data_IF_138774605149
#
_entry.id   IF_138774605149
#
_cell.length_a   1.000
_cell.length_b   1.000
_cell.length_c   1.000
_cell.angle_alpha   90.00
_cell.angle_beta   90.00
_cell.angle_gamma   90.00
#
_symmetry.space_group_name_H-M   'P 1'
#
loop_
_entity.id
_entity.type
_entity.pdbx_description
1 polymer ?
#
# COMPACT_ATOMS: atom_id res chain seq x y z
N UNK A 1 27.56 59.85 21.77
CA UNK A 1 27.79 58.48 22.49
C UNK A 1 29.10 58.68 21.95
N UNK A 2 30.26 57.88 22.79
CA UNK A 2 31.09 57.85 23.28
C UNK A 2 31.72 56.82 22.29
N UNK A 3 32.80 56.92 21.07
CA UNK A 3 33.80 55.71 20.35
C UNK A 3 34.23 55.13 21.15
N UNK A 4 34.27 53.60 21.05
CA UNK A 4 34.94 52.50 21.47
C UNK A 4 36.33 52.57 20.65
N UNK A 5 37.12 52.73 22.04
CA UNK A 5 38.58 52.55 21.41
C UNK A 5 38.70 51.04 20.36
N UNK A 6 39.53 51.44 19.32
CA UNK A 6 39.76 50.22 18.52
C UNK A 6 40.48 48.80 19.13
N UNK A 7 41.11 48.76 20.38
CA UNK A 7 42.08 48.35 21.26
C UNK A 7 40.76 47.41 22.14
N UNK A 8 39.41 48.32 22.41
CA UNK A 8 38.74 47.55 23.55
C UNK A 8 37.45 46.84 22.79
N UNK A 9 37.45 46.91 21.25
CA UNK A 9 36.31 46.63 20.57
C UNK A 9 37.17 44.99 20.16
N UNK A 10 38.90 44.90 19.74
CA UNK A 10 39.06 43.70 19.95
C UNK A 10 39.39 42.93 20.86
N UNK A 11 39.07 43.44 21.90
CA UNK A 11 39.14 42.54 23.28
C UNK A 11 38.11 41.97 23.26
N UNK A 12 37.02 42.65 23.20
CA UNK A 12 35.51 42.18 23.34
C UNK A 12 35.29 40.82 22.16
N UNK A 13 35.68 41.21 20.96
CA UNK A 13 35.91 40.17 19.90
C UNK A 13 36.46 38.67 20.37
N UNK A 14 37.48 38.88 20.95
CA UNK A 14 38.51 37.93 21.77
C UNK A 14 37.82 37.14 23.22
N UNK A 15 36.75 37.80 23.34
CA UNK A 15 36.30 37.02 24.97
C UNK A 15 35.03 36.75 23.74
N UNK A 16 34.29 37.16 23.14
CA UNK A 16 33.17 36.45 22.55
C UNK A 16 33.45 35.33 21.65
N UNK A 17 35.02 35.02 21.36
CA UNK A 17 35.60 34.08 20.51
C UNK A 17 35.69 32.79 21.05
N UNK A 18 35.94 32.73 22.78
CA UNK A 18 36.34 31.74 23.38
C UNK A 18 34.39 30.92 23.93
N UNK A 19 34.05 31.55 23.55
CA UNK A 19 32.37 31.38 24.31
C UNK A 19 31.97 30.38 22.92
N UNK A 20 31.96 30.47 21.46
CA UNK A 20 31.54 30.15 20.30
C UNK A 20 31.49 28.91 20.32
N UNK A 21 32.82 27.66 20.65
CA UNK A 21 32.78 26.22 20.55
C UNK A 21 32.31 25.71 21.58
N UNK A 22 31.31 26.35 22.46
CA UNK A 22 30.58 25.67 23.40
C UNK A 22 29.14 25.91 23.33
N UNK A 23 29.05 27.06 22.26
CA UNK A 23 27.55 27.12 21.79
C UNK A 23 27.07 26.24 20.50
N UNK A 24 27.69 25.92 19.71
CA UNK A 24 27.85 24.34 18.69
C UNK A 24 27.89 23.25 19.57
N UNK A 25 27.16 23.08 20.67
CA UNK A 25 27.05 21.30 20.66
C UNK A 25 26.90 21.02 19.94
N UNK A 26 27.54 20.22 19.07
CA UNK A 26 27.56 19.17 18.50
C UNK A 26 26.34 18.06 19.16
N UNK A 27 25.26 17.95 17.89
CA UNK A 27 23.73 17.42 18.42
C UNK A 27 24.86 15.72 18.25
N UNK A 28 24.39 15.25 19.43
CA UNK A 28 25.45 14.05 19.47
C UNK A 28 24.96 13.27 18.50
N UNK A 29 25.80 13.01 18.05
CA UNK A 29 25.75 11.88 16.47
C UNK A 29 24.78 11.16 17.04
N UNK A 30 23.30 10.53 17.36
CA UNK A 30 23.06 9.33 17.57
C UNK A 30 23.53 8.62 17.41
N UNK A 31 24.73 7.39 17.95
CA UNK A 31 25.03 6.23 17.68
C UNK A 31 24.06 5.87 17.18
N UNK A 32 24.19 4.81 15.48
CA UNK A 32 23.26 3.77 15.24
C UNK A 32 23.12 3.33 16.31
N UNK A 33 21.58 3.03 16.26
CA UNK A 33 21.05 1.76 17.58
C UNK A 33 21.76 0.36 16.91
N UNK A 34 23.06 0.22 18.54
CA UNK A 34 23.80 -0.83 17.40
C UNK A 34 22.81 -2.48 16.85
N UNK A 35 23.20 -3.43 16.53
CA UNK A 35 23.03 -4.21 15.44
C UNK A 35 21.46 -4.86 16.31
N UNK A 36 20.53 -4.25 16.13
CA UNK A 36 19.40 -5.39 16.11
C UNK A 36 19.31 -6.49 16.22
N UNK A 37 19.28 -7.28 17.37
CA UNK A 37 19.70 -9.27 16.65
C UNK A 37 17.84 -8.91 15.69
N UNK A 38 17.98 -9.19 14.16
CA UNK A 38 16.78 -9.35 13.50
C UNK A 38 16.88 -10.65 12.52
N UNK A 39 15.95 -11.11 12.17
CA UNK A 39 15.86 -12.49 11.81
C UNK A 39 14.24 -12.35 10.71
N UNK A 40 14.76 -12.90 9.31
CA UNK A 40 13.40 -13.02 8.43
C UNK A 40 12.20 -14.05 9.25
N UNK A 41 11.27 -13.55 9.51
CA UNK A 41 10.06 -14.51 9.78
C UNK A 41 9.07 -14.70 8.26
N UNK A 42 10.24 -14.55 7.36
CA UNK A 42 9.54 -15.01 5.91
C UNK A 42 8.78 -16.48 6.12
N UNK A 43 7.68 -16.32 5.57
CA UNK A 43 6.80 -17.75 5.37
C UNK A 43 7.33 -17.93 3.89
N UNK A 44 7.65 -17.69 3.15
CA UNK A 44 8.34 -18.26 1.98
C UNK A 44 9.72 -17.62 1.72
N UNK A 45 10.51 -19.03 2.03
CA UNK A 45 12.14 -19.29 1.72
C UNK A 45 11.89 -18.60 0.13
N UNK A 46 13.97 -17.84 0.22
CA UNK A 46 13.92 -17.93 -1.39
C UNK A 46 14.49 -18.96 -1.93
N UNK A 47 14.45 -20.06 -1.26
CA UNK A 47 14.17 -21.37 -2.28
C UNK A 47 13.16 -21.58 -2.42
N UNK A 48 11.99 -21.38 -1.95
CA UNK A 48 10.38 -21.81 -2.55
C UNK A 48 10.19 -20.81 -3.81
N UNK A 49 10.42 -19.10 -3.33
CA UNK A 49 10.40 -18.63 -4.73
C UNK A 49 11.40 -18.44 -5.67
N UNK A 50 12.19 -18.91 -5.70
CA UNK A 50 12.95 -19.65 -6.26
C UNK A 50 12.80 -20.80 -7.80
N UNK A 51 12.15 -21.77 -7.27
CA UNK A 51 11.22 -22.64 -7.66
C UNK A 51 10.17 -22.29 -8.99
N UNK A 52 9.58 -21.18 -8.71
CA UNK A 52 8.73 -20.26 -9.80
C UNK A 52 10.02 -20.03 -10.66
N UNK A 53 10.87 -19.59 -11.13
CA UNK A 53 12.21 -19.50 -12.04
C UNK A 53 12.72 -20.10 -12.38
N UNK A 54 12.35 -21.49 -12.18
CA UNK A 54 13.45 -23.05 -12.56
C UNK A 54 12.43 -22.96 -13.85
N UNK A 55 13.34 -23.33 -15.01
CA UNK A 55 12.39 -23.84 -16.13
C UNK A 55 11.72 -25.59 -15.54
N UNK A 56 10.45 -25.36 -16.06
CA UNK A 56 9.89 -26.34 -15.79
C UNK A 56 9.52 -27.70 -17.13
N UNK A 57 10.05 -28.86 -16.91
CA UNK A 57 9.87 -30.06 -17.69
C UNK A 57 8.63 -30.33 -17.68
N UNK A 58 7.64 -30.39 -18.19
CA UNK A 58 6.20 -31.25 -18.01
C UNK A 58 6.40 -32.49 -18.13
N UNK A 59 7.22 -32.95 -18.40
CA UNK A 59 7.23 -34.61 -18.23
C UNK A 59 7.85 -34.61 -16.54
N UNK A 60 8.24 -34.15 -15.90
CA UNK A 60 8.35 -34.35 -14.38
C UNK A 60 6.53 -34.09 -13.54
N UNK A 61 6.01 -34.02 -14.67
CA UNK A 61 4.45 -34.67 -14.02
C UNK A 61 3.63 -35.01 -14.20
N UNK A 62 4.32 -36.73 -15.36
CA UNK A 62 3.40 -37.34 -16.14
C UNK A 62 2.47 -38.53 -15.16
N UNK A 63 3.34 -38.16 -13.74
CA UNK A 63 2.05 -39.39 -12.88
C UNK A 63 1.83 -38.47 -11.69
N UNK A 64 1.89 -37.65 -11.99
CA UNK A 64 1.50 -36.20 -10.71
C UNK A 64 -0.25 -36.24 -10.77
N UNK A 65 -0.56 -36.67 -9.28
CA UNK A 65 -1.76 -36.42 -9.13
C UNK A 65 -2.98 -35.19 -9.95
N UNK A 66 -3.58 -36.08 -10.72
CA UNK A 66 -4.27 -34.70 -11.39
C UNK A 66 -6.00 -34.42 -10.58
N UNK A 67 -6.20 -33.28 -10.39
CA UNK A 67 -7.40 -32.50 -10.42
C UNK A 67 -8.20 -31.84 -11.43
N UNK A 68 -9.64 -31.90 -11.66
CA UNK A 68 -9.86 -30.99 -12.19
C UNK A 68 -10.75 -29.40 -11.73
N UNK A 69 -10.84 -28.78 -11.70
CA UNK A 69 -11.83 -27.50 -11.39
C UNK A 69 -12.25 -26.56 -12.34
N UNK A 70 -13.26 -25.54 -11.84
CA UNK A 70 -14.06 -24.53 -12.53
C UNK A 70 -13.20 -23.71 -12.92
N UNK A 71 -12.77 -22.62 -11.53
CA UNK A 71 -11.29 -21.66 -11.53
C UNK A 71 -10.36 -22.03 -10.66
N UNK A 72 -8.83 -21.76 -11.29
CA UNK A 72 -8.22 -22.28 -10.68
C UNK A 72 -7.73 -20.68 -10.25
N UNK A 73 -7.27 -19.93 -9.03
CA UNK A 73 -6.72 -19.22 -8.62
C UNK A 73 -5.35 -19.28 -7.98
N UNK A 74 -4.43 -18.76 -8.47
CA UNK A 74 -2.99 -18.95 -8.10
C UNK A 74 -2.57 -17.12 -7.22
N UNK A 75 -2.37 -17.95 -6.04
CA UNK A 75 -2.09 -16.77 -4.90
C UNK A 75 -2.70 -16.46 -3.86
N UNK A 76 -2.66 -16.54 -3.07
CA UNK A 76 -3.66 -16.45 -1.55
C UNK A 76 -3.59 -15.22 -0.36
N UNK A 77 -3.06 -14.37 -1.47
CA UNK A 77 -3.08 -12.63 -1.28
C UNK A 77 -4.58 -12.12 -1.29
N UNK A 78 -4.97 -11.02 -1.31
CA UNK A 78 -6.22 -9.93 -0.99
C UNK A 78 -6.85 -10.22 -2.50
N UNK A 79 -6.17 -10.38 -3.20
CA UNK A 79 -6.53 -10.20 -4.46
C UNK A 79 -6.95 -11.32 -5.22
N UNK A 80 -6.40 -12.66 -4.91
CA UNK A 80 -6.40 -14.23 -4.91
C UNK A 80 -7.72 -14.15 -4.39
N UNK A 81 -7.79 -14.08 -3.02
CA UNK A 81 -8.98 -14.38 -1.82
C UNK A 81 -10.61 -13.38 -2.35
N UNK A 82 -10.46 -12.11 -2.66
CA UNK A 82 -11.35 -11.29 -3.21
C UNK A 82 -11.65 -11.62 -4.15
N UNK A 83 -10.95 -12.72 -5.23
CA UNK A 83 -11.44 -13.13 -6.95
C UNK A 83 -12.43 -15.22 -6.32
N UNK A 84 -11.64 -15.50 -5.84
CA UNK A 84 -12.06 -16.52 -4.78
C UNK A 84 -13.51 -16.68 -4.25
N UNK A 85 -13.75 -15.19 -3.54
CA UNK A 85 -14.66 -14.78 -2.87
C UNK A 85 -16.32 -14.40 -3.74
N UNK A 86 -15.71 -13.61 -4.70
CA UNK A 86 -16.47 -12.68 -6.10
C UNK A 86 -17.17 -14.65 -7.00
N UNK A 87 -16.08 -15.14 -7.32
CA UNK A 87 -16.97 -16.72 -8.00
C UNK A 87 -17.45 -17.18 -7.58
N UNK A 88 -17.18 -17.61 -6.07
CA UNK A 88 -18.63 -18.24 -5.32
C UNK A 88 -19.67 -17.58 -5.44
N UNK A 89 -19.71 -16.18 -4.84
CA UNK A 89 -20.95 -15.42 -5.04
C UNK A 89 -21.78 -15.47 -6.14
N UNK A 90 -20.84 -15.19 -7.30
CA UNK A 90 -21.25 -15.15 -8.60
C UNK A 90 -22.03 -16.71 -9.17
N UNK A 91 -22.13 -17.73 -7.99
CA UNK A 91 -22.44 -18.97 -8.04
C UNK A 91 -21.20 -20.11 -8.89
N UNK A 92 -19.81 -20.01 -9.14
CA UNK A 92 -19.16 -20.85 -10.00
C UNK A 92 -18.56 -21.71 -8.27
N UNK A 93 -18.51 -22.98 -9.31
CA UNK A 93 -18.60 -24.15 -8.67
C UNK A 93 -16.85 -24.64 -8.37
N UNK A 94 -16.68 -25.27 -7.60
CA UNK A 94 -15.31 -25.91 -8.00
C UNK A 94 -14.05 -25.16 -8.23
N UNK A 95 -14.23 -23.98 -7.37
CA UNK A 95 -12.72 -22.98 -7.30
C UNK A 95 -11.99 -23.53 -6.46
N UNK A 96 -10.18 -23.64 -6.85
CA UNK A 96 -9.36 -24.49 -6.51
C UNK A 96 -8.44 -22.82 -5.75
N UNK A 97 -7.90 -22.23 -4.92
CA UNK A 97 -7.13 -21.89 -4.63
C UNK A 97 -5.98 -22.03 -3.92
N UNK A 98 -4.75 -22.06 -5.21
CA UNK A 98 -3.12 -22.67 -4.65
C UNK A 98 -2.33 -20.99 -4.36
N UNK A 99 -1.52 -21.44 -2.69
CA UNK A 99 -0.80 -20.27 -2.43
C UNK A 99 0.79 -21.04 -2.05
N UNK A 100 2.12 -20.24 -2.62
CA UNK A 100 2.82 -21.16 -1.96
C UNK A 100 3.41 -21.12 -0.34
N UNK A 101 3.37 -19.92 0.01
CA UNK A 101 3.08 -19.80 1.39
C UNK A 101 2.53 -20.76 1.94
N UNK A 102 2.75 -21.15 3.43
CA UNK A 102 1.88 -22.05 4.60
C UNK A 102 0.66 -21.23 5.06
N UNK A 103 0.88 -20.02 4.76
CA UNK A 103 -0.94 -19.37 5.06
C UNK A 103 -1.39 -18.01 3.73
N UNK A 104 -2.49 -17.72 4.06
CA UNK A 104 -2.94 -17.02 3.23
C UNK A 104 -2.66 -15.52 3.98
N UNK A 105 -2.96 -14.16 2.87
CA UNK A 105 -2.77 -13.34 3.34
C UNK A 105 -1.94 -12.28 2.30
N UNK A 106 -0.48 -12.78 1.92
CA UNK A 106 0.45 -12.05 1.35
C UNK A 106 0.79 -10.98 2.29
N UNK A 107 0.88 -10.07 1.53
CA UNK A 107 1.49 -8.16 2.28
C UNK A 107 0.26 -8.22 3.59
N UNK A 108 -0.78 -8.54 3.74
CA UNK A 108 -1.57 -8.48 4.73
C UNK A 108 -2.05 -9.00 5.73
N UNK A 109 -0.56 -10.46 5.43
CA UNK A 109 -0.47 -11.16 7.01
C UNK A 109 0.27 -10.52 8.25
N UNK A 110 -0.47 -11.12 9.08
CA UNK A 110 -0.47 -10.92 10.74
C UNK A 110 0.79 -11.89 11.29
N UNK A 111 1.60 -11.53 12.12
CA UNK A 111 2.47 -12.23 13.31
C UNK A 111 1.94 -12.01 14.49
N UNK A 112 2.04 -12.97 15.47
CA UNK A 112 2.03 -12.52 16.70
C UNK A 112 3.88 -12.83 17.88
N UNK A 113 3.50 -12.52 18.88
CA UNK A 113 4.92 -12.28 19.50
C UNK A 113 3.92 -12.00 21.21
N UNK A 114 4.63 -12.89 22.02
CA UNK A 114 4.00 -12.52 23.14
C UNK A 114 2.36 -12.22 23.69
N UNK A 115 1.75 -13.09 22.56
CA UNK A 115 0.23 -13.12 22.89
C UNK A 115 -0.46 -11.80 21.81
N UNK A 116 0.38 -10.47 22.10
CA UNK A 116 0.35 -9.78 20.81
C UNK A 116 -0.21 -10.57 19.61
N UNK A 117 -1.19 -9.99 18.88
CA UNK A 117 -1.24 -9.94 17.26
C UNK A 117 -0.66 -8.72 16.67
N UNK A 118 -0.59 -8.88 15.61
CA UNK A 118 0.31 -7.38 15.31
C UNK A 118 0.14 -7.71 13.22
N UNK A 119 -0.16 -6.89 12.76
CA UNK A 119 0.49 -6.78 11.07
C UNK A 119 1.72 -6.65 10.62
N UNK A 120 2.10 -7.53 9.83
CA UNK A 120 3.47 -7.55 9.01
C UNK A 120 3.34 -6.98 7.96
N UNK A 121 2.14 -6.13 7.26
CA UNK A 121 2.45 -5.04 5.97
C UNK A 121 1.31 -4.72 6.31
N UNK A 122 0.27 -4.62 5.27
CA UNK A 122 -0.96 -3.70 5.04
C UNK A 122 -1.59 -3.88 6.24
N UNK A 123 -1.71 -2.43 6.84
CA UNK A 123 -2.49 -3.02 8.59
C UNK A 123 -3.94 -2.15 8.19
N UNK A 124 -4.35 -1.15 7.34
CA UNK A 124 -5.62 -0.41 7.66
C UNK A 124 -5.86 -0.26 6.33
N UNK A 125 -7.33 0.29 5.92
CA UNK A 125 -7.38 0.96 4.72
C UNK A 125 -8.32 2.07 5.54
N UNK A 126 -8.84 3.08 4.13
CA UNK A 126 -9.36 3.94 4.67
C UNK A 126 -10.82 3.60 4.03
N UNK A 127 -12.12 4.04 5.05
CA UNK A 127 -13.72 4.17 4.42
C UNK A 127 -13.65 4.59 3.12
N UNK A 128 -14.09 3.68 1.88
CA UNK A 128 -13.97 3.51 0.67
C UNK A 128 -15.29 4.51 0.24
N UNK A 129 -14.76 5.26 -0.76
CA UNK A 129 -15.89 6.35 -1.04
C UNK A 129 -17.04 5.56 -1.79
N UNK A 130 -18.17 6.34 -2.47
CA UNK A 130 -19.29 6.00 -2.95
C UNK A 130 -19.19 4.76 -4.02
N UNK A 131 -18.42 5.28 -4.92
CA UNK A 131 -18.09 4.33 -6.30
C UNK A 131 -16.75 3.27 -6.26
N UNK A 132 -16.60 2.82 -4.75
CA UNK A 132 -16.14 1.82 -4.78
C UNK A 132 -16.86 0.77 -4.73
N UNK A 133 -17.59 0.11 -5.27
CA UNK A 133 -18.51 -0.54 -5.04
C UNK A 133 -18.57 -2.10 -4.67
N UNK A 134 -17.12 -3.09 -5.18
CA UNK A 134 -16.70 -3.54 -5.50
C UNK A 134 -15.75 -4.05 -3.72
N UNK A 135 -15.69 -3.09 -3.15
CA UNK A 135 -15.45 -2.75 -1.56
C UNK A 135 -16.18 -2.81 -0.52
N UNK A 136 -17.40 -1.86 -1.08
CA UNK A 136 -18.58 -1.87 0.01
C UNK A 136 -18.79 -3.40 -0.05
N UNK A 137 -19.24 -3.96 -1.20
CA UNK A 137 -19.40 -5.85 -1.35
C UNK A 137 -18.96 -6.30 0.08
N UNK A 138 -17.58 -6.45 -0.02
CA UNK A 138 -17.04 -6.97 1.26
C UNK A 138 -17.04 -6.38 2.31
N UNK A 139 -17.20 -5.19 2.76
CA UNK A 139 -17.16 -4.19 3.56
C UNK A 139 -18.63 -4.83 4.35
N UNK A 140 -19.58 -4.86 3.34
CA UNK A 140 -21.32 -5.33 3.82
C UNK A 140 -21.63 -7.10 4.11
N UNK A 141 -21.18 -7.68 3.25
CA UNK A 141 -20.91 -9.24 3.49
C UNK A 141 -19.41 -9.52 4.91
N UNK A 142 -18.84 -8.50 5.45
CA UNK A 142 -18.19 -8.84 6.61
C UNK A 142 -19.00 -7.93 7.45
N UNK A 143 -20.04 -7.52 7.70
CA UNK A 143 -20.61 -6.54 8.28
C UNK A 143 -19.96 -5.45 9.08
N UNK A 144 -19.10 -4.83 8.38
CA UNK A 144 -18.08 -3.71 8.61
C UNK A 144 -18.87 -2.38 8.24
N UNK A 145 -19.53 -2.37 6.94
CA UNK A 145 -21.17 -2.09 6.69
C UNK A 145 -21.82 -2.09 6.80
N UNK A 146 -22.79 -1.23 8.01
CA UNK A 146 -24.27 -1.67 8.37
C UNK A 146 -25.37 -1.23 7.87
N UNK A 147 -24.96 0.15 6.98
CA UNK A 147 -26.11 0.58 6.14
C UNK A 147 -25.41 1.89 5.25
N UNK A 148 -26.42 2.47 4.82
CA UNK A 148 -26.01 3.91 4.12
C UNK A 148 -26.84 5.11 4.48
N UNK A 149 -26.34 6.24 4.69
CA UNK A 149 -27.03 7.36 5.21
C UNK A 149 -27.99 7.98 3.77
N UNK A 150 -28.75 8.86 4.03
CA UNK A 150 -29.60 9.65 2.95
C UNK A 150 -28.77 10.26 2.11
N UNK A 151 -27.50 10.25 2.42
CA UNK A 151 -26.62 10.70 0.88
C UNK A 151 -25.99 9.55 0.40
N UNK A 152 -26.18 8.48 1.05
CA UNK A 152 -25.55 7.55 0.37
C UNK A 152 -23.53 6.78 0.76
N UNK A 153 -24.13 7.93 1.38
CA UNK A 153 -22.42 7.02 2.51
C UNK A 153 -22.13 5.42 3.09
N UNK A 154 -21.45 5.20 3.39
CA UNK A 154 -21.26 3.94 4.03
C UNK A 154 -21.49 4.02 5.73
N UNK A 155 -22.48 3.25 6.45
CA UNK A 155 -21.97 3.63 7.67
C UNK A 155 -21.36 2.52 8.25
N UNK A 156 -20.47 2.84 9.22
CA UNK A 156 -19.58 2.09 9.19
C UNK A 156 -19.69 1.55 10.76
N UNK A 157 -19.77 0.26 11.49
CA UNK A 157 -19.43 -0.16 12.70
C UNK A 157 -18.57 0.40 13.30
N UNK A 158 -18.60 0.72 14.36
CA UNK A 158 -17.94 1.52 15.26
C UNK A 158 -16.67 0.78 15.48
N UNK A 159 -16.98 -0.62 15.88
CA UNK A 159 -15.46 -1.54 16.37
C UNK A 159 -14.63 -1.60 15.11
N UNK A 160 -14.64 -1.16 14.06
CA UNK A 160 -13.70 -1.43 12.73
C UNK A 160 -12.77 0.13 12.42
N UNK A 161 -13.45 0.94 13.49
CA UNK A 161 -12.48 2.55 13.35
C UNK A 161 -12.01 2.53 14.04
N UNK A 162 -10.79 3.18 13.89
CA UNK A 162 -9.28 3.08 14.30
C UNK A 162 -9.82 4.34 15.02
N UNK A 163 -9.36 4.17 16.88
CA UNK A 163 -9.71 4.84 18.17
C UNK A 163 -8.45 6.06 17.82
N UNK A 164 -8.26 6.65 18.40
CA UNK A 164 -8.01 8.02 18.81
C UNK A 164 -6.86 7.65 19.67
N UNK A 165 -4.91 7.77 19.46
CA UNK A 165 -4.36 8.72 18.57
C UNK A 165 -4.72 8.16 17.13
N UNK A 166 -4.69 9.01 15.75
CA UNK A 166 -4.92 8.73 14.15
C UNK A 166 -3.71 8.56 13.85
N UNK A 167 -2.84 9.85 14.01
CA UNK A 167 -1.45 10.61 13.73
C UNK A 167 -0.91 11.53 14.20
N UNK A 168 0.61 11.19 14.16
CA UNK A 168 1.44 12.11 15.05
C UNK A 168 3.03 12.26 14.24
N UNK A 169 3.28 13.51 13.99
CA UNK A 169 4.77 13.33 13.27
C UNK A 169 5.46 13.98 14.19
N UNK A 170 6.62 13.89 14.66
CA UNK A 170 8.24 13.78 15.23
C UNK A 170 9.03 14.54 14.65
N UNK A 171 8.98 16.00 15.59
CA UNK A 171 9.74 16.98 15.00
C UNK A 171 10.19 17.78 15.77
N UNK A 172 11.63 18.28 15.87
CA UNK A 172 12.35 18.89 16.82
C UNK A 172 12.34 18.07 18.30
N UNK A 173 12.47 17.11 18.35
CA UNK A 173 12.31 16.57 20.05
C UNK A 173 11.22 16.74 20.46
N UNK A 174 10.24 16.51 19.82
CA UNK A 174 8.59 16.66 20.13
C UNK A 174 7.41 16.22 18.86
N UNK A 175 6.03 15.49 19.56
CA UNK A 175 5.07 14.87 18.84
C UNK A 175 3.87 15.96 18.16
N UNK A 176 3.87 16.57 17.52
CA UNK A 176 2.66 17.45 16.89
C UNK A 176 1.87 16.22 16.52
N UNK A 177 0.47 16.62 16.47
CA UNK A 177 -0.82 16.05 15.88
C UNK A 177 -1.02 16.14 14.49
N UNK A 178 -1.08 15.54 13.74
CA UNK A 178 -1.12 15.35 12.40
C UNK A 178 0.08 15.18 11.82
N UNK A 179 0.27 14.68 10.77
CA UNK A 179 1.25 14.56 9.37
C UNK A 179 1.72 15.63 8.66
N UNK A 180 1.04 16.89 9.10
CA UNK A 180 1.50 18.77 8.85
C UNK A 180 2.57 18.59 9.34
N UNK A 181 4.20 18.90 8.83
CA UNK A 181 5.62 19.99 8.97
C UNK A 181 5.87 21.17 9.15
N UNK A 182 4.58 22.01 8.75
CA UNK A 182 4.40 22.99 8.51
C UNK A 182 4.07 24.10 10.22
N UNK A 183 4.17 23.62 11.40
CA UNK A 183 3.82 24.24 12.69
C UNK A 183 4.50 25.34 12.90
N UNK A 184 6.05 25.19 12.53
CA UNK A 184 7.02 26.53 12.47
C UNK A 184 6.93 27.05 11.11
N UNK A 185 6.43 27.03 10.26
CA UNK A 185 6.55 27.77 8.54
C UNK A 185 6.31 28.90 8.57
N UNK A 186 7.43 29.73 7.38
CA UNK A 186 7.23 30.81 7.14
C UNK A 186 5.66 31.09 6.10
N UNK A 187 5.58 32.71 6.04
CA UNK A 187 4.71 33.30 5.61
C UNK A 187 4.67 32.52 3.23
N UNK A 188 5.87 32.72 2.91
CA UNK A 188 6.27 31.94 1.90
C UNK A 188 6.29 30.56 1.87
N UNK A 189 6.78 29.69 2.92
CA UNK A 189 6.06 27.99 2.82
C UNK A 189 4.74 27.82 3.24
N UNK A 190 3.91 28.55 3.70
CA UNK A 190 2.31 28.48 3.68
C UNK A 190 1.89 28.99 2.45
N UNK A 191 2.28 29.60 1.77
CA UNK A 191 1.99 30.51 0.62
C UNK A 191 2.03 29.08 -0.42
N UNK A 192 3.27 28.32 -1.01
CA UNK A 192 2.85 27.23 -1.62
C UNK A 192 2.57 25.77 -0.72
N UNK A 193 2.51 25.78 0.52
CA UNK A 193 1.11 24.33 1.10
C UNK A 193 0.09 24.73 0.93
N UNK A 194 -0.45 26.19 0.77
CA UNK A 194 -2.07 26.35 0.16
C UNK A 194 -2.29 25.69 -1.70
N UNK A 195 -1.47 26.72 -2.21
CA UNK A 195 -1.09 26.34 -3.35
C UNK A 195 -1.23 25.12 -3.63
N UNK A 196 -0.20 24.19 -3.15
CA UNK A 196 -0.19 22.69 -3.84
C UNK A 196 -1.53 22.06 -2.72
N UNK A 197 -1.70 22.52 -1.90
CA UNK A 197 -3.16 21.66 -1.69
C UNK A 197 -4.34 22.07 -2.48
N UNK A 198 -4.41 23.45 -3.29
CA UNK A 198 -5.85 23.64 -4.21
C UNK A 198 -5.17 22.94 -5.23
N UNK A 199 -3.86 22.68 -6.16
CA UNK A 199 -3.77 21.80 -6.74
C UNK A 199 -4.21 20.35 -6.50
N UNK A 200 -4.19 19.85 -5.53
CA UNK A 200 -4.44 18.69 -5.15
C UNK A 200 -6.03 18.59 -4.89
N UNK A 201 -6.44 19.27 -4.74
CA UNK A 201 -7.91 19.49 -4.43
C UNK A 201 -8.99 19.74 -5.76
N UNK A 202 -8.25 20.18 -6.60
CA UNK A 202 -8.64 20.30 -7.81
C UNK A 202 -8.59 18.73 -8.83
N UNK A 203 -7.44 18.27 -8.74
CA UNK A 203 -7.55 16.70 -8.93
C UNK A 203 -8.49 15.85 -8.59
N UNK A 204 -8.46 15.99 -6.74
CA UNK A 204 -9.40 15.57 -6.32
C UNK A 204 -10.88 15.49 -6.85
N UNK A 205 -11.15 16.60 -7.08
CA UNK A 205 -12.80 17.09 -7.95
C UNK A 205 -12.62 16.71 -9.36
N UNK A 206 -11.09 16.73 -9.74
CA UNK A 206 -11.47 16.45 -11.91
C UNK A 206 -12.55 15.31 -12.19
N UNK A 207 -13.40 15.78 -12.97
CA UNK A 207 -13.69 14.60 -14.22
C UNK A 207 -13.30 14.97 -15.75
N UNK A 208 -13.12 13.35 -15.82
CA UNK A 208 -13.09 13.51 -17.34
C UNK A 208 -14.02 13.68 -18.04
N UNK A 209 -13.99 13.26 -19.80
CA UNK A 209 -14.84 13.84 -20.43
C UNK A 209 -15.78 12.47 -20.13
N UNK A 210 -15.48 11.34 -19.52
CA UNK A 210 -16.22 10.10 -19.08
C UNK A 210 -17.04 10.04 -17.66
N UNK A 211 -16.97 11.45 -17.13
CA UNK A 211 -17.43 11.28 -16.19
C UNK A 211 -16.84 10.80 -14.60
N UNK A 212 -15.96 10.50 -14.92
CA UNK A 212 -14.67 9.35 -13.67
C UNK A 212 -14.39 10.62 -13.49
N UNK A 213 -13.57 10.51 -12.30
CA UNK A 213 -12.51 10.61 -11.42
C UNK A 213 -11.27 10.65 -12.25
N UNK A 214 -10.64 12.03 -11.93
CA UNK A 214 -9.20 12.44 -12.29
C UNK A 214 -8.32 10.78 -11.68
N UNK A 215 -8.77 10.87 -10.28
CA UNK A 215 -7.63 9.81 -9.37
C UNK A 215 -8.98 9.00 -8.01
N UNK A 216 -9.55 7.76 -8.57
CA UNK A 216 -10.28 6.68 -7.79
C UNK A 216 -9.48 5.87 -7.29
N UNK A 217 -10.20 5.03 -6.56
CA UNK A 217 -10.02 3.74 -5.45
C UNK A 217 -11.30 2.99 -5.67
N UNK A 218 -11.55 2.23 -6.35
CA UNK A 218 -10.42 1.48 -7.58
C UNK A 218 -9.35 2.38 -8.41
N UNK A 219 -8.52 1.82 -8.59
CA UNK A 219 -7.41 2.84 -9.68
C UNK A 219 -8.32 2.43 -11.00
N UNK A 220 -8.49 1.40 -11.59
CA UNK A 220 -9.48 0.95 -12.67
C UNK A 220 -10.36 2.32 -13.34
N UNK A 221 -11.36 2.76 -12.03
CA UNK A 221 -12.37 3.75 -12.08
C UNK A 221 -11.94 4.96 -12.34
N UNK A 222 -10.77 5.43 -12.53
CA UNK A 222 -10.21 6.71 -12.88
C UNK A 222 -10.15 7.18 -14.58
N UNK A 223 -10.48 8.14 -14.82
CA UNK A 223 -10.62 8.30 -16.38
C UNK A 223 -9.43 7.85 -17.02
N UNK A 224 -9.83 7.85 -18.46
CA UNK A 224 -8.74 7.66 -19.27
C UNK A 224 -8.33 9.34 -20.27
N UNK A 225 -8.80 10.20 -19.32
CA UNK A 225 -8.51 11.84 -20.22
C UNK A 225 -7.50 11.57 -20.34
N UNK A 226 -6.73 12.24 -21.32
CA UNK A 226 -5.20 12.61 -21.51
C UNK A 226 -4.83 13.24 -20.74
N UNK A 227 -4.98 14.54 -20.17
CA UNK A 227 -4.89 15.05 -19.22
C UNK A 227 -4.46 14.76 -17.93
N UNK A 228 -4.94 13.85 -17.40
CA UNK A 228 -4.59 12.77 -16.26
C UNK A 228 -3.48 11.75 -16.77
N UNK A 229 -3.93 11.13 -17.68
CA UNK A 229 -2.74 10.42 -18.52
C UNK A 229 -1.33 10.81 -18.67
N UNK A 230 -1.21 12.24 -19.31
CA UNK A 230 -0.07 13.19 -19.48
C UNK A 230 0.92 13.10 -17.92
N UNK A 231 0.47 13.41 -17.13
CA UNK A 231 0.96 13.55 -15.81
C UNK A 231 1.89 11.96 -15.58
N UNK A 232 1.69 10.90 -15.97
CA UNK A 232 2.33 9.66 -16.15
C UNK A 232 3.70 9.74 -16.49
N UNK A 233 3.93 10.65 -17.89
CA UNK A 233 4.90 10.97 -18.16
C UNK A 233 6.32 12.06 -18.15
N UNK A 234 6.03 12.47 -16.52
CA UNK A 234 6.81 13.31 -15.84
C UNK A 234 6.61 12.63 -14.68
N UNK A 235 8.04 12.76 -13.83
CA UNK A 235 8.05 12.71 -12.62
C UNK A 235 7.19 13.84 -11.66
N UNK A 236 7.12 13.82 -10.48
CA UNK A 236 6.28 14.60 -9.33
C UNK A 236 7.60 15.81 -9.05
N UNK A 237 8.83 15.21 -9.47
CA UNK A 237 9.88 16.22 -9.05
C UNK A 237 9.79 17.65 -10.34
N UNK A 238 9.47 17.07 -11.89
CA UNK A 238 9.48 18.13 -12.48
C UNK A 238 7.90 19.02 -12.61
N UNK A 239 6.97 17.82 -11.89
CA UNK A 239 5.71 18.68 -11.72
C UNK A 239 5.91 19.84 -11.12
N UNK A 240 6.19 19.37 -9.52
CA UNK A 240 6.60 20.22 -8.30
C UNK A 240 7.10 21.61 -9.25
N UNK A 241 8.34 21.19 -9.86
CA UNK A 241 9.11 22.71 -10.09
C UNK A 241 8.05 23.29 -11.39
N UNK A 242 7.56 22.56 -12.50
CA UNK A 242 6.54 23.51 -13.01
C UNK A 242 5.61 24.43 -12.74
N UNK A 243 4.98 24.13 -11.48
CA UNK A 243 4.38 24.56 -10.04
C UNK A 243 5.15 25.55 -9.83
N UNK A 244 6.04 25.50 -9.95
CA UNK A 244 7.01 26.71 -8.65
C UNK A 244 7.32 26.41 -7.60
N UNK A 245 7.16 25.21 -6.96
CA UNK A 245 6.69 24.61 -5.90
C UNK A 245 8.63 24.67 -5.36
N UNK A 246 9.20 25.37 -4.60
CA UNK A 246 10.52 25.52 -3.36
C UNK A 246 11.06 25.32 -2.44
N UNK A 247 9.71 25.61 -1.74
CA UNK A 247 9.94 25.41 -0.34
C UNK A 247 9.96 23.54 0.19
N UNK A 248 11.57 23.85 1.19
CA UNK A 248 11.79 22.43 1.55
C UNK A 248 11.26 21.62 2.20
N UNK A 249 10.19 22.03 3.14
CA UNK A 249 9.07 21.52 3.57
C UNK A 249 8.04 20.73 2.82
N UNK A 250 8.05 21.56 1.49
CA UNK A 250 6.95 21.23 0.73
C UNK A 250 7.58 19.51 0.42
N UNK A 251 8.87 19.77 -0.36
CA UNK A 251 9.49 18.69 -1.12
C UNK A 251 9.18 17.29 -0.19
N UNK A 252 9.69 17.58 1.13
CA UNK A 252 9.56 16.73 2.28
C UNK A 252 8.58 16.37 2.03
N UNK A 253 7.52 16.91 1.98
CA UNK A 253 5.94 16.36 2.32
C UNK A 253 5.72 15.32 0.99
N UNK A 254 5.99 15.88 0.25
CA UNK A 254 5.85 15.03 -1.07
C UNK A 254 6.68 13.85 -1.61
N UNK A 255 7.95 13.80 -1.16
CA UNK A 255 9.16 12.90 -0.65
C UNK A 255 8.32 11.84 -0.02
N UNK A 256 7.86 12.44 1.12
CA UNK A 256 7.56 11.30 2.27
C UNK A 256 5.91 10.69 1.51
N UNK A 257 5.24 11.27 0.98
CA UNK A 257 4.13 10.36 0.67
C UNK A 257 4.60 9.54 -0.89
N UNK A 258 5.42 9.63 -1.37
CA UNK A 258 5.87 9.01 -2.60
C UNK A 258 6.84 8.19 -1.84
N UNK A 259 7.19 7.64 -0.60
CA UNK A 259 8.39 7.02 0.39
C UNK A 259 6.65 5.78 0.48
N UNK A 260 5.81 6.31 1.25
CA UNK A 260 4.80 5.70 1.97
C UNK A 260 4.12 4.49 1.03
N UNK A 261 3.45 5.63 -0.14
CA UNK A 261 2.94 4.37 -0.90
C UNK A 261 3.38 3.62 -2.46
N UNK A 262 4.94 4.09 -2.70
CA UNK A 262 5.57 3.65 -3.72
C UNK A 262 6.84 3.18 -3.49
N UNK A 263 7.42 3.46 -2.50
CA UNK A 263 9.13 3.12 -1.64
C UNK A 263 10.04 3.97 -2.88
N UNK A 264 9.47 5.17 -3.39
CA UNK A 264 10.64 5.72 -3.86
C UNK A 264 10.56 7.56 -3.80
N UNK A 265 11.47 8.33 -4.16
CA UNK A 265 11.58 10.01 -4.13
C UNK A 265 10.41 10.24 -5.03
N UNK A 266 9.89 12.04 -5.01
CA UNK A 266 9.63 12.53 -6.25
C UNK A 266 10.09 12.59 -7.27
N UNK A 267 11.66 12.01 -7.58
CA UNK A 267 12.48 12.24 -8.76
C UNK A 267 12.01 10.50 -9.68
N UNK A 268 11.62 9.87 -8.83
CA UNK A 268 11.65 8.13 -8.57
C UNK A 268 10.32 7.80 -9.74
N UNK A 269 9.38 8.76 -8.89
CA UNK A 269 7.53 8.31 -9.08
C UNK A 269 7.07 9.58 -10.22
N UNK A 270 5.76 8.86 -10.89
CA UNK A 270 5.59 9.94 -11.68
C UNK A 270 4.51 11.07 -11.16
N UNK A 271 4.58 11.91 -12.04
CA UNK A 271 3.47 12.87 -11.25
C UNK A 271 2.12 12.55 -11.19
N UNK A 272 1.55 11.70 -11.96
CA UNK A 272 0.08 10.65 -11.33
C UNK A 272 0.04 9.86 -10.61
N UNK A 273 1.33 8.93 -10.04
CA UNK A 273 0.96 8.18 -8.82
C UNK A 273 1.34 8.92 -7.51
N UNK A 274 2.21 10.01 -7.78
CA UNK A 274 2.22 10.66 -6.46
C UNK A 274 1.13 11.72 -5.92
N UNK A 275 0.65 12.24 -7.37
CA UNK A 275 -1.15 12.88 -7.25
C UNK A 275 -1.90 11.85 -6.40
N UNK A 276 -2.67 10.79 -7.16
CA UNK A 276 -3.00 9.79 -6.64
C UNK A 276 -3.19 9.69 -5.51
N UNK A 277 -1.90 9.85 -5.03
CA UNK A 277 -1.93 9.61 -3.13
C UNK A 277 -2.76 10.24 -2.65
N UNK A 278 -2.70 11.69 -2.54
CA UNK A 278 -3.34 13.32 -2.15
C UNK A 278 -4.82 12.90 -2.79
N UNK A 279 -5.02 12.63 -4.16
CA UNK A 279 -6.38 12.99 -4.76
C UNK A 279 -7.31 12.18 -4.82
N UNK A 280 -6.57 10.79 -4.50
CA UNK A 280 -7.88 9.60 -4.59
C UNK A 280 -8.54 9.34 -3.30
N UNK A 281 -7.85 9.79 -2.00
CA UNK A 281 -8.69 9.79 -0.48
C UNK A 281 -9.53 10.94 -0.11
N UNK A 282 -9.65 11.85 -0.87
CA UNK A 282 -10.45 13.25 -0.19
C UNK A 282 -9.85 13.61 1.27
N UNK A 283 -8.58 13.44 2.00
CA UNK A 283 -7.78 14.42 2.59
C UNK A 283 -8.22 15.34 2.90
N UNK A 284 -8.70 16.41 2.04
CA UNK A 284 -8.54 17.82 1.80
C UNK A 284 -9.52 18.18 2.90
N UNK A 285 -9.01 18.86 3.91
CA UNK A 285 -10.79 19.25 5.04
C UNK A 285 -11.75 20.04 4.73
N UNK A 286 -11.55 20.47 3.53
CA UNK A 286 -12.99 20.93 2.62
C UNK A 286 -13.74 20.44 2.04
N UNK A 287 -13.72 19.40 1.83
CA UNK A 287 -14.82 17.87 1.28
C UNK A 287 -14.95 17.04 2.42
N UNK A 288 -14.19 17.00 3.51
CA UNK A 288 -14.76 16.20 4.46
C UNK A 288 -15.59 15.41 5.18
N UNK A 289 -16.49 16.40 5.27
CA UNK A 289 -17.80 15.80 5.56
C UNK A 289 -18.33 15.61 4.35
N UNK A 290 -18.51 15.47 3.12
CA UNK A 290 -19.27 15.27 2.15
C UNK A 290 -18.16 13.97 1.97
N UNK A 291 -17.12 13.43 1.77
CA UNK A 291 -16.35 12.51 2.16
C UNK A 291 -15.59 11.86 3.20
N UNK A 292 -16.42 11.02 4.18
CA UNK A 292 -15.49 10.69 5.30
C UNK A 292 -14.69 9.84 4.78
N UNK A 293 -12.97 9.81 5.83
CA UNK A 293 -12.41 9.10 5.62
C UNK A 293 -11.41 8.46 6.70
N UNK A 294 -12.38 8.13 7.31
CA UNK A 294 -11.89 7.64 8.82
C UNK A 294 -10.80 6.07 8.36
N UNK A 295 -10.32 6.07 9.02
CA UNK A 295 -9.58 5.08 9.07
C UNK A 295 -9.93 3.32 9.81
N UNK A 296 -10.21 2.38 8.34
CA UNK A 296 -10.81 1.15 9.56
C UNK A 296 -8.77 0.17 9.70
N UNK A 297 -9.55 -0.11 10.76
CA UNK A 297 -7.62 -1.44 11.59
C UNK A 297 -8.44 -2.30 12.02
N UNK A 298 -7.64 -3.22 12.70
CA UNK A 298 -7.66 -4.40 13.62
C UNK A 298 -6.63 -4.73 13.66
N UNK A 299 -6.61 -5.53 15.27
CA UNK A 299 -5.18 -6.30 15.64
C UNK A 299 -4.26 -6.97 15.05
N UNK A 300 -4.75 -7.43 14.07
CA UNK A 300 -4.09 -8.73 12.86
C UNK A 300 -4.07 -7.64 12.12
N UNK A 301 -4.53 -6.19 11.58
CA UNK A 301 -4.36 -5.64 10.16
C UNK A 301 -5.35 -5.90 9.31
N UNK A 302 -5.26 -5.94 8.17
CA UNK A 302 -5.69 -6.47 6.89
C UNK A 302 -6.13 -7.84 6.74
N UNK A 303 -5.14 -8.44 7.47
CA UNK A 303 -5.37 -10.01 7.78
C UNK A 303 -6.61 -10.29 8.25
N UNK A 304 -7.32 -9.30 8.81
CA UNK A 304 -8.88 -9.50 9.22
C UNK A 304 -9.81 -9.59 7.90
N UNK A 305 -9.29 -9.49 7.37
CA UNK A 305 -10.56 -9.09 5.44
C UNK A 305 -10.30 -10.12 5.13
N UNK A 306 -8.85 -10.79 5.13
CA UNK A 306 -8.43 -12.08 4.36
C UNK A 306 -9.38 -12.74 4.39
N UNK A 307 -9.37 -13.09 6.62
CA UNK A 307 -9.53 -14.25 7.24
C UNK A 307 -11.03 -14.13 6.81
N UNK A 308 -11.63 -13.06 6.71
CA UNK A 308 -13.50 -12.73 6.18
C UNK A 308 -13.78 -13.19 4.88
N UNK A 309 -12.69 -12.89 4.03
CA UNK A 309 -13.32 -13.55 2.98
C UNK A 309 -12.89 -15.04 2.76
N UNK A 310 -12.23 -15.74 2.94
CA UNK A 310 -11.47 -17.12 3.33
C UNK A 310 -12.42 -18.01 4.31
N UNK A 311 -13.74 -17.54 5.14
CA UNK A 311 -13.88 -18.36 6.05
C UNK A 311 -14.94 -19.33 5.81
N UNK A 312 -14.93 -19.86 4.20
CA UNK A 312 -16.10 -20.84 3.91
C UNK A 312 -15.10 -21.85 2.90
N UNK A 313 -13.83 -21.05 2.94
CA UNK A 313 -13.05 -22.01 2.04
C UNK A 313 -12.57 -23.53 3.00
N UNK A 314 -12.13 -24.53 2.04
CA UNK A 314 -11.92 -25.57 3.04
C UNK A 314 -10.66 -26.09 2.62
N UNK A 315 -9.85 -26.98 3.08
CA UNK A 315 -8.39 -27.86 2.70
C UNK A 315 -8.48 -28.32 1.25
N UNK A 316 -9.92 -28.62 0.73
CA UNK A 316 -9.73 -29.64 -0.66
C UNK A 316 -9.58 -27.93 -1.69
N UNK A 317 -10.49 -26.76 -1.25
CA UNK A 317 -10.55 -25.69 -1.85
C UNK A 317 -9.34 -24.82 -2.15
N UNK A 318 -8.84 -25.05 -1.11
CA UNK A 318 -7.18 -24.32 -0.75
C UNK A 318 -5.95 -25.13 -0.45
N UNK A 319 -5.32 -24.96 -1.37
CA UNK A 319 -4.16 -25.62 -1.55
C UNK A 319 -2.66 -24.73 -1.02
N UNK A 320 -2.48 -24.70 0.32
CA UNK A 320 -1.54 -23.71 0.91
C UNK A 320 0.15 -25.09 1.02
N UNK A 321 1.20 -24.00 0.77
CA UNK A 321 2.37 -24.57 1.10
C UNK A 321 2.89 -25.14 -0.72
N UNK A 322 1.98 -24.43 -1.55
CA UNK A 322 2.04 -25.34 -2.91
C UNK A 322 2.24 -24.38 -3.93
N UNK A 323 3.41 -24.06 -4.86
CA UNK A 323 3.44 -23.40 -5.88
C UNK A 323 3.31 -23.79 -7.06
N UNK A 324 2.20 -22.66 -7.60
CA UNK A 324 2.21 -23.60 -9.59
C UNK A 324 3.10 -22.22 -10.27
N UNK A 325 4.11 -23.79 -10.41
CA UNK A 325 5.35 -23.34 -11.36
C UNK A 325 5.39 -23.24 -12.80
N UNK A 326 3.96 -23.74 -13.33
CA UNK A 326 4.52 -23.42 -14.62
C UNK A 326 2.31 -23.44 -14.85
N UNK A 327 2.18 -22.47 -16.04
CA UNK A 327 0.35 -22.72 -16.82
C UNK A 327 0.64 -22.63 -18.45
N UNK A 328 0.10 -24.10 -18.61
CA UNK A 328 0.15 -24.66 -20.29
C UNK A 328 -1.47 -24.38 -20.60
N UNK A 329 -1.55 -23.15 -21.70
CA UNK A 329 -3.19 -23.09 -22.00
C UNK A 329 -3.15 -23.81 -23.15
N UNK A 330 -4.10 -25.02 -22.95
CA UNK A 330 -5.44 -25.99 -23.90
C UNK A 330 -5.80 -25.23 -24.79
N UNK A 331 -6.98 -26.52 -25.75
CA UNK A 331 -7.70 -25.96 -26.46
C UNK A 331 -8.74 -25.34 -25.78
N UNK A 332 -9.35 -26.17 -24.47
CA UNK A 332 -10.36 -26.15 -23.44
C UNK A 332 -9.95 -26.25 -22.17
N UNK A 333 -9.21 -26.37 -21.32
CA UNK A 333 -8.68 -26.39 -20.29
C UNK A 333 -7.26 -25.86 -19.99
N UNK A 334 -6.83 -24.70 -19.25
CA UNK A 334 -5.25 -24.56 -19.13
C UNK A 334 -4.99 -25.85 -17.59
N UNK A 335 -3.60 -26.34 -18.09
CA UNK A 335 -2.98 -27.03 -16.92
C UNK A 335 -2.27 -26.86 -16.29
N UNK A 336 -2.60 -26.62 -14.96
CA UNK A 336 -1.52 -25.62 -13.78
C UNK A 336 -0.53 -26.60 -13.48
N UNK A 337 1.03 -27.21 -13.66
CA UNK A 337 1.83 -28.01 -13.02
C UNK A 337 2.30 -26.86 -11.11
N UNK A 338 1.68 -28.15 -10.59
CA UNK A 338 2.20 -27.45 -9.41
C UNK A 338 2.85 -28.87 -8.54
N UNK A 339 3.89 -27.75 -7.47
CA UNK A 339 4.57 -28.76 -6.33
C UNK A 339 4.17 -28.31 -4.80
N UNK A 340 4.17 -29.38 -4.04
CA UNK A 340 3.77 -29.07 -2.86
C UNK A 340 5.42 -28.86 -2.37
N UNK A 341 5.25 -27.69 -1.94
CA UNK A 341 6.34 -27.28 -1.43
C UNK A 341 7.05 -27.64 -0.24
N UNK A 342 6.44 -28.57 0.98
CA UNK A 342 6.91 -29.41 2.24
C UNK A 342 7.43 -30.87 1.24
N UNK A 343 6.66 -31.34 0.46
CA UNK A 343 7.02 -32.40 0.47
C UNK A 343 7.89 -33.02 -1.00
N UNK A 344 7.53 -31.85 -1.58
CA UNK A 344 7.89 -32.14 -3.16
C UNK A 344 7.12 -33.03 -4.24
N UNK A 345 5.66 -33.47 -3.76
CA UNK A 345 5.16 -33.94 -4.53
C UNK A 345 4.50 -32.82 -5.83
N UNK A 346 4.97 -33.70 -7.10
CA UNK A 346 4.11 -32.76 -8.00
C UNK A 346 2.71 -33.38 -8.32
N UNK A 347 2.00 -32.29 -8.42
CA UNK A 347 0.55 -32.17 -8.93
C UNK A 347 0.08 -31.42 -10.01
N UNK A 348 -1.21 -31.86 -10.66
CA UNK A 348 -1.65 -31.26 -11.78
C UNK A 348 -3.26 -30.65 -11.60
N UNK A 349 -3.49 -29.56 -11.96
CA UNK A 349 -4.52 -29.34 -12.20
C UNK A 349 -5.14 -28.87 -13.53
N UNK A 350 -6.56 -29.45 -13.91
CA UNK A 350 -6.78 -28.56 -15.11
C UNK A 350 -8.41 -27.73 -14.90
N UNK A 351 -8.09 -26.60 -15.50
CA UNK A 351 -8.76 -25.59 -15.00
C UNK A 351 -9.58 -24.92 -16.15
N UNK A 352 -10.94 -24.36 -16.58
CA UNK A 352 -11.67 -23.90 -17.54
C UNK A 352 -11.28 -22.48 -17.53
N UNK A 353 -11.12 -22.20 -16.35
CA UNK A 353 -10.45 -20.77 -16.30
C UNK A 353 -9.41 -20.67 -15.30
N UNK A 354 -7.90 -19.59 -15.33
CA UNK A 354 -7.08 -19.47 -14.13
C UNK A 354 -7.26 -17.96 -13.77
N UNK A 355 -7.36 -17.37 -12.69
CA UNK A 355 -7.18 -16.21 -12.14
C UNK A 355 -5.80 -15.76 -11.48
N UNK A 356 -4.51 -15.64 -12.03
CA UNK A 356 -3.75 -15.42 -11.78
C UNK A 356 -3.13 -13.72 -11.00
N UNK A 357 -3.73 -14.23 -9.62
CA UNK A 357 -3.35 -13.24 -8.83
C UNK A 357 -1.75 -13.31 -7.60
N UNK A 358 -0.84 -13.87 -8.25
CA UNK A 358 0.40 -13.63 -7.91
C UNK A 358 1.30 -12.61 -8.09
N UNK A 359 2.77 -12.40 -8.07
CA UNK A 359 3.28 -11.73 -7.80
C UNK A 359 3.56 -10.84 -9.84
N UNK A 360 3.60 -9.52 -10.19
CA UNK A 360 3.83 -9.02 -11.40
C UNK A 360 5.30 -10.11 -11.96
N UNK A 361 6.23 -9.80 -11.22
CA UNK A 361 7.47 -10.16 -11.44
C UNK A 361 7.67 -11.34 -11.38
N UNK A 362 7.14 -12.47 -10.79
CA UNK A 362 6.64 -13.98 -11.30
C UNK A 362 6.11 -14.28 -12.43
N UNK A 363 5.33 -13.61 -12.93
CA UNK A 363 4.08 -14.02 -13.95
C UNK A 363 5.15 -14.47 -14.74
N UNK A 364 6.02 -13.79 -15.79
CA UNK A 364 6.71 -14.34 -17.02
C UNK A 364 7.33 -15.65 -16.60
N UNK A 365 7.48 -16.55 -15.45
CA UNK A 365 8.18 -17.50 -15.42
C UNK A 365 6.96 -18.42 -14.97
N UNK A 366 5.76 -18.32 -15.12
CA UNK A 366 4.67 -19.32 -14.71
C UNK A 366 3.80 -18.79 -15.90
N UNK A 367 3.24 -17.70 -15.83
CA UNK A 367 2.34 -17.40 -17.57
C UNK A 367 3.31 -17.31 -18.67
N UNK A 368 2.85 -18.27 -19.53
CA UNK A 368 3.74 -18.28 -20.71
C UNK A 368 3.46 -17.06 -21.74
#
# INVERSE_FOLDING_TARGET
MKRLPRRSFLKSLLAGSVALPFACTERPVRRPVGDVPSSFIDRVSPAQGHLLRRPVDSSEFATARETTVDTLVVGGGVSGLAACWKLRQAGVQRVLLVEIADQLGGDAAAGQAQGLVFPLGAHYINVPPAEADCVHEVLSDLEIITGYDAAGRPIIHPDHLLRWPAERLWEDDSWSEGLDPFGAAGTGELEQLHAFEDDMLRWTLYRGQDSRRGFAMPLAYSTADSRVRDLDAMTMAEYANQQGWNSARLSWLIDQACKDDYGGTAADISAWAAIHYFACRFYDRRVKEQYPTDTLTWPDGNQFLVQGMARDLNKDECWLSTAVVGLLPGATTTQALCIDTATGESLRVHAHSVVYAGNLHAAPYVVP
#
